data_IF_993608637483
#
_entry.id   IF_993608637483
#
_cell.length_a   1.000
_cell.length_b   1.000
_cell.length_c   1.000
_cell.angle_alpha   90.00
_cell.angle_beta   90.00
_cell.angle_gamma   90.00
#
_symmetry.space_group_name_H-M   'P 1'
#
loop_
_entity.id
_entity.type
_entity.pdbx_description
1 polymer ?
#
# COMPACT_ATOMS: atom_id res chain seq x y z
N UNK A 1 -35.38 -4.26 3.82
CA UNK A 1 -34.94 -3.05 4.68
C UNK A 1 -34.25 -3.45 5.65
N UNK A 2 -35.12 -4.43 6.89
CA UNK A 2 -34.04 -4.97 7.69
C UNK A 2 -33.01 -5.62 6.98
N UNK A 3 -32.66 -6.65 5.75
CA UNK A 3 -32.12 -7.90 5.64
C UNK A 3 -30.88 -6.88 5.22
N UNK A 4 -30.52 -5.81 4.89
CA UNK A 4 -29.07 -4.64 4.75
C UNK A 4 -28.42 -4.46 6.25
N UNK A 5 -29.81 -4.56 6.79
CA UNK A 5 -28.86 -3.92 8.22
C UNK A 5 -28.40 -5.40 9.17
N UNK A 6 -29.19 -6.32 8.84
CA UNK A 6 -28.52 -7.71 9.39
C UNK A 6 -26.56 -7.78 9.42
N UNK A 7 -26.63 -7.83 7.96
CA UNK A 7 -24.99 -7.49 8.04
C UNK A 7 -23.66 -6.19 8.12
N UNK A 8 -25.13 -4.99 8.05
CA UNK A 8 -24.16 -3.82 8.36
C UNK A 8 -24.52 -3.14 9.72
N UNK A 9 -25.57 -4.01 10.68
CA UNK A 9 -25.61 -3.66 11.68
C UNK A 9 -24.85 -3.57 12.55
N UNK A 10 -24.54 -2.33 12.72
CA UNK A 10 -23.68 -1.71 13.84
C UNK A 10 -22.77 -1.68 14.13
N UNK A 11 -21.92 -1.45 15.12
CA UNK A 11 -21.11 -1.48 15.72
C UNK A 11 -20.27 -3.05 16.13
N UNK A 12 -21.25 -4.15 16.08
CA UNK A 12 -20.47 -5.58 16.75
C UNK A 12 -20.23 -6.21 15.43
N UNK A 13 -20.85 -5.90 14.58
CA UNK A 13 -20.04 -6.98 13.36
C UNK A 13 -18.40 -6.03 12.85
N UNK A 14 -18.63 -4.60 13.19
CA UNK A 14 -17.73 -4.05 12.58
C UNK A 14 -16.61 -4.24 13.28
N UNK A 15 -16.92 -4.20 15.06
CA UNK A 15 -15.77 -4.29 16.40
C UNK A 15 -15.15 -6.32 15.74
N UNK A 16 -16.27 -7.09 15.76
CA UNK A 16 -15.99 -8.55 15.46
C UNK A 16 -14.69 -8.66 14.48
N UNK A 17 -14.77 -7.85 13.59
CA UNK A 17 -13.71 -8.17 11.78
C UNK A 17 -12.28 -6.52 12.39
N UNK A 18 -12.60 -5.82 13.49
CA UNK A 18 -11.55 -4.84 13.30
C UNK A 18 -10.36 -5.86 14.64
N UNK A 19 -11.08 -6.64 15.42
CA UNK A 19 -10.32 -7.24 16.45
C UNK A 19 -9.51 -8.40 15.29
N UNK A 20 -10.31 -9.10 14.27
CA UNK A 20 -9.92 -10.21 13.39
C UNK A 20 -8.81 -9.75 12.82
N UNK A 21 -8.83 -8.23 12.14
CA UNK A 21 -7.73 -7.83 11.33
C UNK A 21 -6.96 -7.27 12.04
N UNK A 22 -6.93 -7.12 13.39
CA UNK A 22 -6.07 -5.70 14.47
C UNK A 22 -4.61 -6.32 13.90
N UNK A 23 -3.87 -7.89 13.58
CA UNK A 23 -2.54 -8.23 13.25
C UNK A 23 -2.04 -8.22 12.05
N UNK A 24 -3.02 -7.49 11.18
CA UNK A 24 -2.64 -7.27 9.36
C UNK A 24 -1.98 -6.49 9.50
N UNK A 25 -1.13 -6.75 8.64
CA UNK A 25 0.36 -6.02 8.17
C UNK A 25 0.01 -4.52 7.60
N UNK A 26 -0.86 -5.12 6.59
CA UNK A 26 -1.24 -4.24 5.58
C UNK A 26 -2.34 -3.12 6.09
N UNK A 27 -2.65 -1.97 5.35
CA UNK A 27 -3.91 -1.08 5.49
C UNK A 27 -4.73 -1.81 4.66
N UNK A 28 -6.20 -2.15 5.45
CA UNK A 28 -7.13 -2.97 4.77
C UNK A 28 -8.45 -2.30 4.50
N UNK A 29 -9.36 -2.12 3.33
CA UNK A 29 -10.35 -1.64 3.08
C UNK A 29 -11.98 -2.84 3.56
N UNK A 30 -12.32 -2.78 5.10
CA UNK A 30 -13.21 -3.87 5.26
C UNK A 30 -14.64 -3.21 4.68
N UNK A 31 -15.47 -3.94 3.75
CA UNK A 31 -16.64 -4.42 2.90
C UNK A 31 -17.72 -4.90 3.28
N UNK A 32 -19.08 -4.89 3.86
CA UNK A 32 -19.82 -5.81 4.45
C UNK A 32 -20.74 -5.89 3.30
N UNK A 33 -21.12 -6.90 2.60
CA UNK A 33 -22.28 -7.43 1.83
C UNK A 33 -23.27 -8.40 2.10
N UNK A 34 -24.17 -8.33 1.45
CA UNK A 34 -25.06 -9.21 1.70
C UNK A 34 -26.29 -9.71 0.13
N UNK A 35 -26.76 -10.56 -0.05
CA UNK A 35 -27.39 -10.99 -1.10
C UNK A 35 -28.83 -10.79 -0.89
N UNK A 36 -29.36 -9.58 -0.60
CA UNK A 36 -30.60 -8.99 -0.25
C UNK A 36 -31.23 -8.65 -1.38
N UNK A 37 -30.97 -8.43 -2.76
CA UNK A 37 -31.48 -7.70 -3.86
C UNK A 37 -31.64 -8.22 -4.89
N UNK A 38 -30.31 -8.89 -5.26
CA UNK A 38 -29.72 -9.73 -6.62
C UNK A 38 -27.92 -9.69 -6.71
N UNK A 39 -27.66 -10.13 -7.79
CA UNK A 39 -25.88 -10.28 -8.25
C UNK A 39 -25.47 -9.18 -8.51
N UNK A 40 -25.76 -8.23 -9.36
CA UNK A 40 -26.02 -7.28 -10.15
C UNK A 40 -26.16 -6.07 -9.45
N UNK A 41 -26.73 -6.36 -8.43
CA UNK A 41 -26.75 -5.01 -7.24
C UNK A 41 -25.88 -5.38 -6.12
N UNK A 42 -25.31 -6.08 -6.35
CA UNK A 42 -24.21 -6.45 -5.04
C UNK A 42 -22.89 -5.91 -5.73
N UNK A 43 -22.59 -6.69 -7.12
CA UNK A 43 -21.23 -6.31 -7.75
C UNK A 43 -21.34 -4.90 -7.71
N UNK A 44 -22.71 -4.19 -7.95
CA UNK A 44 -22.98 -2.62 -7.84
C UNK A 44 -22.05 -2.06 -7.11
N UNK A 45 -22.59 -2.43 -5.74
CA UNK A 45 -22.01 -1.91 -4.35
C UNK A 45 -20.82 -2.24 -4.32
N UNK A 46 -20.14 -3.80 -4.49
CA UNK A 46 -18.66 -3.66 -4.57
C UNK A 46 -17.89 -2.59 -4.94
N UNK A 47 -18.18 -2.14 -6.64
CA UNK A 47 -17.33 -1.16 -7.29
C UNK A 47 -17.86 0.08 -6.51
N UNK A 48 -18.83 0.26 -6.60
CA UNK A 48 -18.78 1.78 -5.32
C UNK A 48 -17.97 2.28 -4.44
N UNK A 49 -17.92 0.53 -3.84
CA UNK A 49 -17.17 0.82 -2.66
C UNK A 49 -15.37 0.61 -2.74
N UNK A 50 -15.06 0.09 -3.55
CA UNK A 50 -13.73 0.08 -4.61
C UNK A 50 -13.48 1.49 -4.48
N UNK A 51 -14.21 2.24 -5.35
CA UNK A 51 -13.46 3.91 -5.60
C UNK A 51 -13.67 4.52 -4.55
N UNK A 52 -13.94 4.39 -3.23
CA UNK A 52 -13.63 5.13 -1.90
C UNK A 52 -12.71 4.10 -1.35
N UNK A 53 -11.70 3.29 -1.57
CA UNK A 53 -10.52 2.57 -1.03
C UNK A 53 -9.79 3.72 -1.67
N UNK A 54 -8.23 3.46 -1.10
CA UNK A 54 -7.37 4.17 -1.18
C UNK A 54 -6.77 2.78 -2.23
N UNK A 55 -5.93 2.99 -2.98
CA UNK A 55 -5.56 2.26 -4.31
C UNK A 55 -4.48 0.85 -3.54
N UNK A 56 -3.49 1.40 -2.61
CA UNK A 56 -2.96 0.14 -2.15
C UNK A 56 -3.58 -0.31 -0.45
N UNK A 57 -4.92 -0.24 -0.41
CA UNK A 57 -5.75 -0.89 0.67
C UNK A 57 -5.44 -2.39 -0.03
N UNK A 58 -5.96 -3.53 0.93
CA UNK A 58 -6.45 -4.72 0.47
C UNK A 58 -7.95 -4.65 0.49
N UNK A 59 -8.30 -4.73 -0.21
CA UNK A 59 -9.76 -4.43 -0.37
C UNK A 59 -10.58 -6.20 -0.12
N UNK A 60 -10.99 -5.80 1.04
CA UNK A 60 -11.77 -6.98 1.79
C UNK A 60 -13.42 -7.16 1.48
N UNK A 61 -14.26 -8.08 0.73
CA UNK A 61 -15.20 -7.86 0.53
C UNK A 61 -15.70 -8.71 1.06
N UNK A 62 -16.52 -8.40 2.96
CA UNK A 62 -17.08 -9.86 3.80
C UNK A 62 -18.55 -10.00 3.30
N UNK A 63 -18.17 -11.44 2.95
CA UNK A 63 -20.14 -11.63 2.77
C UNK A 63 -20.79 -13.05 3.57
N UNK A 64 -21.40 -12.23 4.31
CA UNK A 64 -22.33 -12.96 5.44
C UNK A 64 -23.18 -13.42 5.07
N UNK A 65 -23.84 -14.69 4.61
CA UNK A 65 -24.99 -15.35 4.93
C UNK A 65 -25.77 -15.08 5.88
N UNK A 66 -27.17 -15.24 5.31
CA UNK A 66 -28.20 -15.13 6.14
C UNK A 66 -28.60 -16.76 6.86
N UNK A 67 -28.83 -16.98 5.69
CA UNK A 67 -28.65 -18.75 5.28
C UNK A 67 -28.47 -19.84 4.69
N UNK A 68 -28.50 -20.87 4.69
CA UNK A 68 -26.80 -21.86 3.83
C UNK A 68 -27.05 -21.75 2.64
N UNK A 69 -28.21 -21.43 1.95
CA UNK A 69 -28.66 -21.36 0.89
C UNK A 69 -28.33 -19.29 -0.02
N UNK A 70 -28.24 -18.91 0.43
CA UNK A 70 -28.06 -17.42 0.54
C UNK A 70 -26.05 -17.41 0.74
N UNK A 71 -25.51 -18.28 1.64
CA UNK A 71 -24.13 -18.29 1.79
C UNK A 71 -23.55 -19.51 0.52
N UNK A 72 -24.43 -20.27 0.11
CA UNK A 72 -23.94 -20.96 -1.02
C UNK A 72 -23.79 -19.97 -2.48
N UNK A 73 -24.52 -19.42 -2.36
CA UNK A 73 -25.14 -18.28 -3.90
C UNK A 73 -24.11 -17.28 -3.55
N UNK A 74 -24.05 -16.78 -2.78
CA UNK A 74 -22.73 -15.86 -2.36
C UNK A 74 -21.30 -16.32 -2.94
N UNK A 75 -20.66 -17.38 -2.16
CA UNK A 75 -19.84 -18.67 -2.59
C UNK A 75 -19.79 -18.55 -4.40
N UNK A 76 -20.95 -18.94 -5.10
CA UNK A 76 -21.01 -18.79 -6.67
C UNK A 76 -20.56 -17.39 -6.97
N UNK A 77 -21.13 -16.40 -6.50
CA UNK A 77 -21.16 -14.81 -7.07
C UNK A 77 -19.18 -14.48 -6.86
N UNK A 78 -18.82 -15.41 -5.44
CA UNK A 78 -17.50 -14.44 -5.10
C UNK A 78 -16.69 -15.73 -6.31
N UNK A 79 -16.77 -16.63 -6.41
CA UNK A 79 -16.14 -17.29 -7.58
C UNK A 79 -16.22 -16.73 -8.30
N UNK A 80 -17.42 -16.21 -9.26
CA UNK A 80 -17.62 -16.11 -10.63
C UNK A 80 -17.02 -14.21 -11.00
N UNK A 81 -17.16 -13.66 -10.05
CA UNK A 81 -16.49 -12.17 -9.41
C UNK A 81 -14.97 -11.81 -9.78
N UNK A 82 -14.56 -12.69 -8.89
CA UNK A 82 -13.08 -13.14 -8.49
C UNK A 82 -11.95 -13.63 -9.90
N UNK A 83 -12.84 -13.60 -11.03
CA UNK A 83 -12.19 -13.76 -12.34
C UNK A 83 -12.94 -12.71 -13.51
N UNK A 84 -13.07 -11.78 -12.89
CA UNK A 84 -13.94 -10.59 -13.81
C UNK A 84 -12.82 -9.32 -13.38
N UNK A 85 -12.02 -8.72 -14.57
CA UNK A 85 -11.32 -7.79 -14.82
C UNK A 85 -11.04 -6.71 -13.06
N UNK A 86 -12.56 -6.36 -13.10
CA UNK A 86 -12.69 -5.35 -12.65
C UNK A 86 -12.56 -5.16 -11.10
N UNK A 87 -12.62 -6.87 -10.69
CA UNK A 87 -12.39 -7.62 -9.18
C UNK A 87 -10.84 -7.62 -9.10
N UNK A 88 -10.01 -7.30 -9.64
CA UNK A 88 -8.69 -7.83 -9.78
C UNK A 88 -7.90 -7.79 -8.71
N UNK A 89 -7.73 -6.51 -7.80
CA UNK A 89 -8.11 -6.32 -6.53
C UNK A 89 -8.73 -6.60 -5.26
N UNK A 90 -10.02 -7.70 -5.83
CA UNK A 90 -10.97 -7.69 -4.57
C UNK A 90 -10.51 -8.44 -3.85
N UNK A 91 -10.44 -8.95 -2.81
CA UNK A 91 -10.81 -10.39 -1.97
C UNK A 91 -12.00 -10.99 -1.61
N UNK A 92 -12.72 -11.59 -2.12
CA UNK A 92 -14.01 -11.98 -1.54
C UNK A 92 -13.82 -13.24 -0.30
N UNK A 93 -14.29 -12.84 0.83
CA UNK A 93 -14.40 -13.59 1.99
C UNK A 93 -15.87 -14.39 2.07
N UNK A 94 -16.51 -15.26 1.71
CA UNK A 94 -17.43 -15.60 2.43
C UNK A 94 -17.18 -16.72 3.58
N UNK A 95 -17.93 -15.99 4.56
CA UNK A 95 -18.11 -17.28 5.96
C UNK A 95 -19.02 -18.39 6.03
N UNK A 96 -18.31 -19.36 6.57
CA UNK A 96 -19.48 -20.67 6.49
C UNK A 96 -20.72 -20.73 7.93
N UNK A 97 -20.44 -19.38 8.92
CA UNK A 97 -21.24 -19.38 10.32
C UNK A 97 -22.72 -18.49 9.04
N UNK A 98 -23.71 -19.30 8.97
CA UNK A 98 -24.98 -18.34 8.46
C UNK A 98 -25.36 -17.61 10.03
N UNK A 99 -26.76 -16.64 9.93
CA UNK A 99 -27.34 -16.47 11.22
C UNK A 99 -28.36 -17.21 11.43
N UNK A 100 -28.72 -18.12 10.11
CA UNK A 100 -29.93 -19.01 10.46
C UNK A 100 -31.57 -17.79 10.43
N UNK A 101 -32.70 -19.00 10.01
CA UNK A 101 -33.97 -18.27 9.64
C UNK A 101 -34.43 -17.99 10.93
N UNK A 102 -34.57 -19.00 11.83
CA UNK A 102 -35.79 -18.66 12.86
C UNK A 102 -35.07 -17.36 13.64
N UNK A 103 -33.70 -17.31 13.87
CA UNK A 103 -32.94 -16.33 14.21
C UNK A 103 -33.18 -14.36 13.83
N UNK A 104 -33.37 -14.84 12.44
CA UNK A 104 -33.49 -13.64 11.32
C UNK A 104 -34.94 -13.56 11.54
N UNK A 105 -35.95 -14.39 11.50
CA UNK A 105 -37.43 -13.76 11.93
C UNK A 105 -37.55 -13.02 13.48
N UNK A 106 -36.86 -13.23 14.19
CA UNK A 106 -36.84 -12.88 15.82
C UNK A 106 -36.11 -11.78 15.67
N UNK A 107 -34.81 -11.34 14.96
CA UNK A 107 -34.41 -10.36 14.75
C UNK A 107 -34.95 -9.36 14.21
N UNK A 108 -35.44 -9.41 12.99
CA UNK A 108 -36.71 -8.61 12.08
C UNK A 108 -37.88 -8.24 13.17
N UNK A 109 -38.39 -9.07 14.20
CA UNK A 109 -39.13 -8.88 15.23
C UNK A 109 -38.90 -7.53 16.26
N UNK A 110 -37.75 -7.80 17.04
CA UNK A 110 -37.17 -7.02 17.77
C UNK A 110 -37.05 -5.40 16.61
N UNK A 111 -36.34 -5.50 15.86
CA UNK A 111 -36.06 -4.43 15.36
C UNK A 111 -37.42 -3.43 14.82
N UNK A 112 -38.52 -4.52 14.35
CA UNK A 112 -39.79 -4.04 14.58
C UNK A 112 -40.60 -3.02 15.67
N UNK A 113 -39.89 -4.55 16.52
CA UNK A 113 -40.89 -3.93 18.46
C UNK A 113 -39.69 -2.34 18.76
N UNK A 114 -38.74 -2.18 18.38
CA UNK A 114 -38.04 -1.17 18.56
C UNK A 114 -38.61 0.17 17.97
N UNK A 115 -38.70 -0.05 16.60
CA UNK A 115 -39.12 1.16 15.77
C UNK A 115 -40.60 1.31 16.06
N UNK A 116 -41.67 0.60 16.76
CA UNK A 116 -42.82 0.77 17.41
C UNK A 116 -42.72 1.64 18.91
N UNK A 117 -41.84 0.94 19.33
CA UNK A 117 -41.71 2.07 20.65
C UNK A 117 -41.34 3.55 20.83
N UNK A 118 -40.42 3.44 19.64
CA UNK A 118 -39.60 4.82 18.88
C UNK A 118 -41.39 5.55 18.36
N UNK A 119 -41.60 5.17 17.72
CA UNK A 119 -43.32 5.79 17.47
C UNK A 119 -44.07 6.30 18.35
N UNK A 120 -43.97 5.34 19.41
CA UNK A 120 -44.69 5.52 21.15
C UNK A 120 -43.80 6.79 21.99
N UNK A 121 -42.91 6.98 21.78
CA UNK A 121 -41.72 7.72 22.65
C UNK A 121 -41.89 6.64 24.33
N UNK A 122 -41.58 5.05 23.66
CA UNK A 122 -41.28 4.21 24.79
C UNK A 122 -39.84 4.25 24.89
N UNK A 123 -39.02 4.92 25.94
CA UNK A 123 -37.48 5.16 25.25
C UNK A 123 -37.05 3.51 26.03
N UNK A 124 -37.53 3.29 27.30
CA UNK A 124 -36.98 1.61 27.53
C UNK A 124 -37.29 0.60 27.13
N UNK A 125 -38.33 0.05 26.40
CA UNK A 125 -38.91 -0.76 25.50
C UNK A 125 -38.35 -0.68 24.44
N UNK A 126 -37.68 0.87 23.67
CA UNK A 126 -36.62 0.35 22.60
C UNK A 126 -35.31 -0.14 23.03
N UNK A 127 -34.96 0.55 24.02
CA UNK A 127 -33.94 0.25 24.34
C UNK A 127 -33.88 -1.64 24.60
N UNK A 128 -34.78 -1.91 25.46
CA UNK A 128 -34.53 -3.25 25.39
C UNK A 128 -34.56 -4.49 24.22
N UNK A 129 -35.85 -4.01 23.27
CA UNK A 129 -35.88 -4.59 21.79
C UNK A 129 -34.28 -4.43 21.19
N UNK A 130 -33.90 -3.57 21.16
CA UNK A 130 -32.40 -3.20 20.58
C UNK A 130 -31.31 -3.45 21.25
N UNK A 131 -31.46 -3.89 22.52
CA UNK A 131 -30.04 -4.59 23.50
C UNK A 131 -30.33 -5.94 23.06
N UNK A 132 -31.96 -6.56 22.62
CA UNK A 132 -31.97 -7.80 22.36
C UNK A 132 -31.37 -7.96 20.42
N UNK A 133 -31.88 -7.30 20.07
CA UNK A 133 -31.09 -7.25 18.25
C UNK A 133 -29.70 -7.55 18.58
N UNK A 134 -28.92 -6.68 19.13
CA UNK A 134 -27.61 -6.87 19.13
C UNK A 134 -27.09 -7.74 19.63
N UNK A 135 -27.85 -8.82 20.67
CA UNK A 135 -26.99 -9.73 21.70
C UNK A 135 -26.94 -10.81 20.66
N UNK A 136 -28.28 -11.06 19.37
CA UNK A 136 -28.67 -12.02 18.27
C UNK A 136 -26.76 -11.96 17.43
N UNK A 137 -27.13 -10.43 17.38
CA UNK A 137 -25.48 -10.31 16.22
C UNK A 137 -24.35 -10.67 16.68
N UNK A 138 -24.34 -10.44 18.23
CA UNK A 138 -22.74 -10.50 19.26
C UNK A 138 -22.54 -12.14 18.84
N UNK A 139 -23.46 -12.95 19.45
CA UNK A 139 -23.88 -14.49 19.19
C UNK A 139 -23.40 -14.71 17.83
N UNK A 140 -23.84 -14.28 17.00
CA UNK A 140 -23.78 -14.77 15.69
C UNK A 140 -22.29 -14.47 15.06
N UNK A 141 -21.58 -13.53 15.74
CA UNK A 141 -20.34 -12.84 15.75
C UNK A 141 -19.29 -13.86 15.87
N UNK A 142 -19.51 -14.17 17.25
CA UNK A 142 -18.68 -15.50 18.11
C UNK A 142 -19.05 -16.92 17.16
N UNK A 143 -19.99 -17.28 16.48
CA UNK A 143 -19.96 -18.09 15.64
C UNK A 143 -18.89 -18.14 14.46
N UNK A 144 -19.14 -17.04 13.88
CA UNK A 144 -18.39 -16.27 12.65
C UNK A 144 -17.07 -16.87 13.05
N UNK A 145 -16.48 -15.95 14.01
CA UNK A 145 -15.62 -16.32 14.60
C UNK A 145 -14.67 -17.89 14.45
N UNK A 146 -15.56 -18.91 15.34
CA UNK A 146 -15.20 -20.13 15.48
C UNK A 146 -15.25 -20.82 13.80
N UNK A 147 -15.94 -20.73 12.65
CA UNK A 147 -16.34 -21.08 11.64
C UNK A 147 -15.22 -20.98 10.73
N UNK A 148 -14.87 -21.62 9.64
CA UNK A 148 -14.63 -21.06 8.26
C UNK A 148 -15.30 -19.63 7.58
N UNK A 149 -13.55 -19.68 6.84
CA UNK A 149 -14.65 -18.78 5.69
C UNK A 149 -13.64 -19.52 4.34
N UNK A 150 -14.21 -19.05 3.07
CA UNK A 150 -13.61 -19.37 1.85
C UNK A 150 -13.17 -17.85 1.71
N UNK A 151 -11.83 -17.95 0.58
CA UNK A 151 -11.71 -16.96 0.04
C UNK A 151 -11.71 -16.82 -1.37
N UNK A 152 -12.60 -16.15 -2.10
CA UNK A 152 -11.95 -15.72 -3.63
C UNK A 152 -10.90 -14.75 -4.35
N UNK A 153 -9.82 -15.02 -4.87
CA UNK A 153 -9.22 -14.31 -5.22
C UNK A 153 -8.56 -14.09 -6.79
N UNK A 154 -8.44 -13.85 -8.03
CA UNK A 154 -8.09 -13.68 -9.31
C UNK A 154 -8.66 -15.68 -9.90
N UNK A 155 -9.70 -15.73 -9.61
CA UNK A 155 -10.22 -16.81 -9.75
C UNK A 155 -9.57 -18.37 -8.88
N UNK A 156 -9.05 -18.31 -8.03
CA UNK A 156 -8.50 -19.07 -7.06
C UNK A 156 -9.39 -18.94 -5.46
N UNK A 157 -9.96 -20.34 -5.16
CA UNK A 157 -10.62 -20.08 -4.31
C UNK A 157 -9.61 -21.38 -3.03
N UNK A 158 -9.50 -21.00 -1.64
CA UNK A 158 -9.09 -21.31 -0.18
C UNK A 158 -9.91 -20.95 0.27
N UNK A 159 -9.68 -22.37 1.61
CA UNK A 159 -10.21 -22.36 2.87
C UNK A 159 -9.28 -21.83 4.51
N UNK A 160 -9.91 -20.99 4.75
CA UNK A 160 -9.21 -20.93 6.49
C UNK A 160 -9.78 -20.70 7.41
N UNK A 161 -9.49 -21.48 8.28
CA UNK A 161 -10.14 -20.90 10.04
C UNK A 161 -10.23 -19.23 10.48
N UNK A 162 -11.62 -18.49 10.72
CA UNK A 162 -11.81 -17.71 11.07
C UNK A 162 -10.83 -16.85 12.12
N UNK A 163 -10.41 -17.47 13.02
CA UNK A 163 -9.49 -17.14 14.37
C UNK A 163 -8.14 -17.12 13.77
N UNK A 164 -7.85 -17.66 12.38
CA UNK A 164 -6.13 -17.29 11.65
C UNK A 164 -6.55 -16.35 10.73
N UNK A 165 -7.47 -15.42 10.97
CA UNK A 165 -7.65 -14.76 9.32
C UNK A 165 -6.43 -13.62 8.77
N UNK A 166 -5.86 -13.24 10.20
CA UNK A 166 -4.64 -12.17 10.16
C UNK A 166 -3.75 -13.20 9.80
N UNK A 167 -3.30 -14.20 9.89
CA UNK A 167 -2.32 -14.56 9.35
C UNK A 167 -2.59 -15.53 7.99
N UNK A 168 -4.06 -15.54 7.66
CA UNK A 168 -4.20 -15.94 6.30
C UNK A 168 -4.00 -15.03 5.55
N UNK A 169 -4.52 -13.41 5.77
CA UNK A 169 -4.47 -12.09 4.92
C UNK A 169 -2.58 -12.17 4.80
N UNK A 170 -2.19 -11.82 6.03
CA UNK A 170 -0.62 -11.64 5.60
C UNK A 170 0.30 -12.86 4.77
N UNK A 171 0.09 -14.20 4.67
CA UNK A 171 0.59 -15.22 4.25
C UNK A 171 0.00 -15.43 3.10
N UNK A 172 -0.83 -15.69 3.06
CA UNK A 172 -1.48 -16.30 1.80
C UNK A 172 -2.50 -15.22 1.02
N UNK A 173 -2.70 -14.40 1.54
CA UNK A 173 -4.08 -13.53 0.75
C UNK A 173 -3.24 -12.20 0.62
N UNK A 174 -2.39 -11.64 0.85
CA UNK A 174 -1.92 -10.50 0.31
C UNK A 174 -0.79 -10.68 -0.65
N UNK A 175 0.19 -11.54 -0.53
CA UNK A 175 0.79 -11.82 -1.22
C UNK A 175 0.76 -12.19 -2.54
N UNK A 176 -0.65 -13.28 -3.00
CA UNK A 176 -1.40 -12.93 -4.34
C UNK A 176 -1.94 -11.69 -4.95
N UNK A 177 -2.77 -11.29 -3.79
CA UNK A 177 -2.93 -9.91 -4.64
C UNK A 177 -1.73 -8.83 -5.23
N UNK A 178 -0.74 -8.53 -4.05
CA UNK A 178 0.76 -7.69 -4.39
C UNK A 178 1.85 -8.77 -4.59
N UNK A 179 1.84 -9.48 -5.43
CA UNK A 179 2.63 -10.59 -5.69
C UNK A 179 3.91 -10.05 -5.97
N UNK A 180 3.79 -8.24 -6.50
CA UNK A 180 5.62 -7.51 -6.66
C UNK A 180 5.47 -6.42 -5.52
N UNK A 181 5.15 -7.03 -4.76
CA UNK A 181 5.05 -5.93 -2.88
C UNK A 181 5.87 -6.70 -2.45
N UNK A 182 6.15 -5.55 -1.23
CA UNK A 182 6.89 -6.26 0.06
C UNK A 182 6.35 -7.69 0.71
N UNK A 183 5.26 -7.90 0.34
CA UNK A 183 4.80 -8.91 1.09
C UNK A 183 5.10 -10.68 1.13
N UNK A 184 5.78 -10.55 -0.25
CA UNK A 184 6.26 -11.48 -0.51
C UNK A 184 7.41 -11.69 -0.11
N UNK A 185 8.24 -11.02 0.85
CA UNK A 185 9.20 -11.32 1.78
C UNK A 185 9.06 -11.28 2.76
N UNK A 186 7.91 -11.58 3.99
CA UNK A 186 7.19 -11.49 4.80
C UNK A 186 8.00 -9.78 5.88
N UNK A 187 7.82 -8.49 5.54
CA UNK A 187 8.33 -7.54 5.46
C UNK A 187 7.80 -6.72 6.68
N UNK A 188 6.34 -7.20 6.35
CA UNK A 188 5.23 -6.02 7.04
C UNK A 188 4.63 -6.84 8.06
N UNK A 189 5.70 -6.91 9.19
CA UNK A 189 5.48 -7.56 10.55
C UNK A 189 4.72 -6.34 11.29
N UNK A 190 5.07 -5.22 11.41
CA UNK A 190 4.57 -4.44 11.74
C UNK A 190 3.48 -3.14 11.27
N UNK A 191 2.42 -2.88 11.57
CA UNK A 191 1.55 -1.70 10.95
C UNK A 191 2.15 -0.58 10.87
N UNK A 192 2.22 0.37 10.23
CA UNK A 192 2.75 1.87 9.84
C UNK A 192 1.67 2.27 10.82
N UNK A 193 2.58 3.54 11.41
CA UNK A 193 1.56 4.18 11.90
C UNK A 193 0.59 5.17 11.12
N UNK A 194 -0.79 5.93 11.45
CA UNK A 194 -1.31 6.31 10.49
C UNK A 194 -0.44 7.48 9.93
N UNK A 195 0.16 7.90 10.57
CA UNK A 195 0.89 9.36 10.30
C UNK A 195 2.78 9.36 9.85
N UNK A 196 2.57 7.97 9.26
CA UNK A 196 4.09 7.53 8.73
C UNK A 196 5.00 8.88 8.39
N UNK A 197 4.33 9.65 7.42
CA UNK A 197 5.33 10.66 6.45
C UNK A 197 5.86 11.72 8.01
N UNK A 198 5.49 11.25 8.91
CA UNK A 198 6.20 12.51 9.94
C UNK A 198 6.97 12.20 11.13
N UNK A 199 6.94 10.82 10.82
CA UNK A 199 7.75 9.47 12.08
C UNK A 199 9.59 9.97 10.90
N UNK A 200 10.31 10.27 12.44
CA UNK A 200 11.31 10.82 12.29
C UNK A 200 12.37 9.36 11.75
N UNK A 201 12.15 8.72 12.32
CA UNK A 201 12.58 7.08 11.91
C UNK A 201 12.90 6.70 10.26
N UNK A 202 11.78 6.86 9.63
CA UNK A 202 10.84 6.68 8.88
C UNK A 202 12.15 8.09 7.47
N UNK A 203 11.58 8.94 8.50
CA UNK A 203 13.16 9.88 7.18
C UNK A 203 14.61 10.03 7.27
N UNK A 204 15.03 9.40 8.32
CA UNK A 204 16.15 8.71 8.30
C UNK A 204 16.57 7.25 7.75
N UNK A 205 15.54 6.62 7.58
CA UNK A 205 15.67 5.36 6.68
C UNK A 205 15.49 5.56 5.19
N UNK A 206 14.63 6.74 4.71
CA UNK A 206 15.07 7.21 3.42
C UNK A 206 16.38 8.04 3.15
N UNK A 207 16.60 8.97 4.22
CA UNK A 207 17.87 9.86 3.89
C UNK A 207 19.11 8.33 3.57
N UNK A 208 19.20 7.29 4.85
CA UNK A 208 20.10 6.65 5.12
C UNK A 208 20.07 5.77 3.69
N UNK A 209 19.27 5.16 2.69
CA UNK A 209 19.35 4.41 1.36
C UNK A 209 19.48 5.83 0.36
N UNK A 210 19.15 7.12 0.39
CA UNK A 210 19.61 7.79 -1.05
C UNK A 210 20.95 8.33 -0.33
N UNK A 211 21.68 8.45 0.54
CA UNK A 211 22.62 9.01 0.94
C UNK A 211 24.18 8.06 1.19
N UNK A 212 24.13 6.74 1.88
CA UNK A 212 24.85 6.23 2.34
C UNK A 212 25.24 5.16 0.66
N UNK A 213 26.67 4.24 0.58
CA UNK A 213 26.95 3.94 -0.54
C UNK A 213 27.61 2.59 -0.17
N UNK A 214 27.26 1.76 0.93
CA UNK A 214 27.54 0.23 1.40
C UNK A 214 26.26 0.12 2.07
N UNK A 215 26.20 -1.01 1.70
CA UNK A 215 25.38 -2.06 2.59
C UNK A 215 25.09 -1.75 3.92
N UNK A 216 26.37 -2.18 4.92
CA UNK A 216 26.84 -2.39 6.26
C UNK A 216 26.39 -0.95 6.80
N UNK A 217 26.33 0.34 6.18
CA UNK A 217 26.26 1.81 6.05
C UNK A 217 24.49 1.95 6.49
N UNK A 218 23.45 1.24 5.39
CA UNK A 218 22.50 1.57 5.38
C UNK A 218 21.99 0.73 6.64
N UNK A 219 22.23 -0.68 7.07
CA UNK A 219 21.64 -1.94 7.72
C UNK A 219 22.36 -1.54 9.11
N UNK A 220 23.38 -1.39 9.19
CA UNK A 220 23.66 -0.78 10.35
C UNK A 220 23.43 0.26 11.27
N UNK A 221 22.60 1.40 10.18
CA UNK A 221 21.60 2.32 10.82
C UNK A 221 20.24 1.88 11.06
N UNK A 222 19.59 0.92 10.78
CA UNK A 222 18.36 0.52 10.74
C UNK A 222 17.96 -0.11 12.00
N UNK A 223 17.20 0.36 13.03
CA UNK A 223 16.52 0.40 14.46
C UNK A 223 15.17 -0.38 14.38
N UNK A 224 14.75 -0.89 15.43
CA UNK A 224 12.81 -0.93 15.49
C UNK A 224 12.67 -1.79 14.02
N UNK A 225 11.46 -1.13 13.84
CA UNK A 225 10.86 -1.17 12.84
C UNK A 225 11.41 -1.40 11.46
N UNK A 226 12.95 -0.95 11.75
CA UNK A 226 13.60 -0.82 10.36
C UNK A 226 13.81 -2.09 10.04
N UNK A 227 14.45 -2.71 11.13
CA UNK A 227 15.32 -4.16 11.15
C UNK A 227 15.14 -4.77 10.16
N UNK A 228 14.11 -4.98 9.97
CA UNK A 228 13.74 -6.53 8.82
C UNK A 228 13.69 -6.22 7.70
N UNK A 229 14.19 -4.93 6.70
CA UNK A 229 14.88 -4.03 5.62
C UNK A 229 16.02 -4.74 5.08
N UNK A 230 16.96 -5.25 6.03
CA UNK A 230 18.09 -6.38 5.72
C UNK A 230 17.30 -7.48 4.60
N UNK A 231 16.16 -7.98 5.16
CA UNK A 231 15.84 -8.89 4.04
C UNK A 231 15.75 -8.47 2.51
N UNK A 232 14.96 -6.68 2.82
CA UNK A 232 14.62 -6.41 1.22
C UNK A 232 15.87 -6.30 0.39
N UNK A 233 17.11 -6.23 1.08
CA UNK A 233 18.54 -6.11 0.40
C UNK A 233 19.76 -6.84 0.16
N UNK A 234 19.42 -7.80 1.03
CA UNK A 234 20.36 -9.46 1.79
C UNK A 234 20.63 -9.89 -0.02
N UNK A 235 18.92 -10.36 -0.55
CA UNK A 235 19.27 -10.92 -1.84
C UNK A 235 19.20 -10.35 -3.03
N UNK A 236 19.26 -8.94 -2.81
CA UNK A 236 19.58 -7.92 -4.18
C UNK A 236 20.09 -7.91 -4.42
N UNK A 237 21.20 -7.30 -3.93
CA UNK A 237 22.24 -5.96 -3.79
C UNK A 237 24.04 -6.78 -2.98
N UNK A 238 24.58 -6.04 -3.60
CA UNK A 238 26.03 -6.74 -3.21
C UNK A 238 26.19 -5.17 -1.94
N UNK A 239 27.02 -5.47 -1.57
CA UNK A 239 27.94 -4.26 -0.61
C UNK A 239 28.17 -3.20 -0.82
N UNK A 240 28.17 -2.71 -2.36
CA UNK A 240 28.08 -1.42 -2.91
C UNK A 240 26.87 -0.86 -3.68
N UNK A 241 25.61 -1.73 -3.83
CA UNK A 241 24.48 -1.58 -3.23
C UNK A 241 24.43 -1.68 -5.09
N UNK A 242 25.15 -2.42 -5.77
CA UNK A 242 25.09 -3.06 -6.89
C UNK A 242 23.87 -4.07 -7.19
N UNK A 243 23.42 -4.72 -8.19
CA UNK A 243 22.45 -5.75 -8.30
C UNK A 243 23.38 -6.94 -8.05
N UNK A 244 23.09 -7.85 -7.66
CA UNK A 244 23.74 -8.94 -7.57
C UNK A 244 23.17 -9.53 -8.89
N UNK A 245 24.56 -10.66 -9.69
CA UNK A 245 23.78 -11.78 -10.62
C UNK A 245 22.92 -12.34 -10.45
N UNK A 246 22.76 -12.95 -9.74
CA UNK A 246 21.55 -14.19 -9.32
C UNK A 246 20.57 -13.39 -8.71
N UNK A 247 19.55 -12.14 -8.68
CA UNK A 247 19.01 -11.46 -7.88
C UNK A 247 17.97 -11.81 -8.99
N UNK A 248 16.67 -12.37 -7.96
CA UNK A 248 15.36 -12.49 -8.82
C UNK A 248 15.01 -11.40 -9.69
N UNK A 249 14.96 -11.23 -10.73
CA UNK A 249 14.29 -10.22 -11.83
C UNK A 249 12.88 -10.15 -11.72
N UNK A 250 11.95 -11.61 -11.58
CA UNK A 250 11.09 -11.69 -12.21
C UNK A 250 10.23 -11.41 -11.05
N UNK A 251 10.71 -11.79 -9.83
CA UNK A 251 10.01 -11.61 -8.49
C UNK A 251 10.25 -10.91 -7.52
N UNK A 252 11.66 -10.67 -7.23
CA UNK A 252 12.20 -9.74 -6.22
C UNK A 252 11.54 -8.38 -6.10
N UNK A 253 10.79 -7.38 -5.39
CA UNK A 253 9.87 -6.43 -5.02
C UNK A 253 11.46 -5.19 -5.44
N UNK A 254 12.14 -4.99 -5.11
CA UNK A 254 13.16 -3.91 -4.90
C UNK A 254 13.79 -4.22 -6.28
N UNK A 255 13.72 -4.49 -7.19
CA UNK A 255 14.46 -5.22 -8.22
C UNK A 255 12.91 -4.40 -9.39
N UNK A 256 11.88 -5.11 -9.17
CA UNK A 256 10.92 -4.86 -10.12
C UNK A 256 10.03 -3.51 -9.40
N UNK A 257 9.88 -2.74 -8.72
CA UNK A 257 10.11 -1.19 -7.79
C UNK A 257 11.25 -0.33 -8.60
N UNK A 258 12.24 -0.92 -8.76
CA UNK A 258 13.06 0.24 -9.17
C UNK A 258 13.63 0.44 -11.01
N UNK A 259 13.42 -0.87 -11.74
CA UNK A 259 13.00 -0.77 -12.72
C UNK A 259 11.87 -0.02 -13.54
N UNK A 260 10.63 -0.17 -12.72
CA UNK A 260 9.10 -0.17 -13.14
C UNK A 260 10.23 1.91 -12.97
N UNK A 261 10.20 2.51 -11.87
CA UNK A 261 10.95 3.68 -11.67
C UNK A 261 11.67 4.11 -12.95
N UNK A 262 12.84 3.33 -13.47
CA UNK A 262 13.78 3.65 -13.85
C UNK A 262 13.25 3.86 -15.69
N UNK A 263 12.14 2.98 -15.81
CA UNK A 263 11.61 2.51 -16.95
C UNK A 263 10.82 4.04 -17.18
N UNK A 264 9.62 4.57 -16.23
CA UNK A 264 8.94 5.63 -15.69
C UNK A 264 9.84 6.98 -15.88
N UNK A 265 10.92 6.72 -15.65
CA UNK A 265 11.94 8.35 -16.13
C UNK A 265 12.62 8.31 -17.13
N UNK A 266 13.06 7.21 -17.77
CA UNK A 266 13.38 7.16 -18.91
C UNK A 266 12.92 7.55 -20.23
N UNK A 267 11.72 7.08 -19.89
CA UNK A 267 10.63 7.59 -21.10
C UNK A 267 9.93 8.76 -21.22
N UNK A 268 9.89 9.50 -19.62
CA UNK A 268 9.49 10.75 -19.47
C UNK A 268 10.25 12.44 -20.21
N UNK A 269 9.49 12.55 -20.84
CA UNK A 269 9.92 14.48 -21.58
C UNK A 269 10.53 14.80 -20.42
N UNK A 270 12.26 14.89 -20.21
CA UNK A 270 13.36 15.43 -19.70
C UNK A 270 12.72 17.27 -19.48
N UNK A 271 12.18 18.20 -20.20
CA UNK A 271 11.65 19.35 -20.56
C UNK A 271 10.75 19.68 -20.14
N UNK A 272 9.81 18.57 -19.56
CA UNK A 272 8.24 18.42 -18.66
C UNK A 272 8.64 18.65 -17.17
N UNK A 273 7.57 18.91 -16.39
CA UNK A 273 7.74 18.81 -14.93
C UNK A 273 7.29 17.51 -14.64
N UNK A 274 7.66 16.79 -13.86
CA UNK A 274 7.66 15.24 -13.51
C UNK A 274 7.31 15.45 -11.70
N UNK A 275 5.95 15.40 -11.50
CA UNK A 275 5.42 14.75 -10.27
C UNK A 275 5.51 13.43 -9.91
N UNK A 276 6.00 12.99 -8.54
CA UNK A 276 6.40 12.10 -7.79
C UNK A 276 5.09 11.11 -7.78
N UNK A 277 4.34 11.86 -7.01
CA UNK A 277 3.17 11.07 -6.45
C UNK A 277 2.10 10.68 -7.65
N UNK A 278 2.09 11.45 -8.69
CA UNK A 278 1.47 10.85 -9.65
C UNK A 278 2.05 9.95 -10.91
N UNK A 279 2.99 10.19 -11.35
CA UNK A 279 3.99 8.98 -12.37
C UNK A 279 4.43 7.59 -11.69
N UNK A 280 4.36 7.98 -10.05
CA UNK A 280 4.37 6.71 -9.42
C UNK A 280 3.12 5.91 -8.94
N UNK A 281 2.32 6.71 -9.15
CA UNK A 281 0.71 6.23 -8.58
C UNK A 281 0.24 4.90 -8.85
N UNK A 282 0.55 4.18 -10.24
CA UNK A 282 0.78 2.62 -10.57
C UNK A 282 1.33 1.77 -8.79
N UNK A 283 2.43 2.77 -8.52
CA UNK A 283 3.01 1.65 -7.72
C UNK A 283 2.11 1.25 -6.25
N UNK A 284 1.58 2.06 -6.36
CA UNK A 284 0.33 1.80 -5.17
C UNK A 284 -0.93 0.78 -5.31
N UNK A 285 -0.79 0.17 -6.53
CA UNK A 285 -1.86 -0.94 -6.66
C UNK A 285 -1.23 -2.10 -6.82
N UNK A 286 -1.81 -2.78 -6.78
CA UNK A 286 -1.93 -4.52 -7.21
C UNK A 286 -1.28 -4.45 -8.83
N UNK A 287 -0.16 -5.09 -9.27
CA UNK A 287 0.87 -5.96 -8.43
C UNK A 287 1.46 -5.77 -7.39
N UNK A 288 1.97 -3.92 -7.08
CA UNK A 288 3.12 -3.82 -6.37
C UNK A 288 2.93 -3.24 -4.78
N UNK A 289 1.46 -2.89 -4.95
CA UNK A 289 0.88 -2.06 -3.68
C UNK A 289 1.77 -1.57 -2.66
N UNK A 290 2.44 -0.90 -3.18
CA UNK A 290 3.28 0.68 -2.28
C UNK A 290 2.43 1.33 -1.56
N UNK A 291 2.52 1.41 -0.29
CA UNK A 291 2.06 2.05 1.15
C UNK A 291 2.66 2.74 1.91
N UNK A 292 2.38 3.83 3.00
CA UNK A 292 3.32 4.24 3.69
C UNK A 292 4.25 2.93 4.51
N UNK A 293 5.34 2.52 4.27
CA UNK A 293 5.58 1.69 5.35
C UNK A 293 7.03 1.63 5.26
N UNK A 294 8.01 0.99 6.31
CA UNK A 294 9.25 1.14 6.04
C UNK A 294 10.20 0.51 4.68
N UNK A 295 9.52 -0.47 4.14
CA UNK A 295 9.61 -1.14 3.46
C UNK A 295 9.17 -0.59 2.28
N UNK A 296 7.98 0.04 1.90
CA UNK A 296 7.94 0.93 0.76
C UNK A 296 8.29 2.08 0.34
N UNK A 297 9.24 2.88 1.99
CA UNK A 297 10.10 4.19 1.22
C UNK A 297 11.53 3.59 1.25
N UNK A 298 11.94 2.40 1.60
CA UNK A 298 12.97 1.84 1.49
C UNK A 298 13.59 1.40 0.15
N UNK A 299 11.98 0.73 -0.63
CA UNK A 299 11.96 0.85 -2.33
C UNK A 299 11.42 1.79 -3.13
N UNK A 300 11.05 2.57 -2.45
CA UNK A 300 11.04 4.05 -3.76
C UNK A 300 12.15 5.19 -3.37
N UNK A 301 12.95 4.88 -2.32
CA UNK A 301 13.98 5.50 -2.05
C UNK A 301 15.37 4.79 -2.98
N UNK A 302 15.33 3.51 -2.63
CA UNK A 302 16.49 3.25 -3.41
C UNK A 302 16.38 2.93 -5.17
N UNK A 303 15.20 3.09 -5.34
CA UNK A 303 14.50 3.47 -7.12
C UNK A 303 15.01 4.51 -7.56
N UNK A 304 15.19 5.57 -6.53
CA UNK A 304 15.72 7.02 -6.98
C UNK A 304 16.91 7.08 -6.90
N UNK A 305 18.13 6.87 -6.42
CA UNK A 305 19.20 6.96 -5.73
C UNK A 305 20.41 6.99 -7.23
N UNK A 306 19.92 6.53 -8.31
CA UNK A 306 20.65 6.89 -9.54
C UNK A 306 20.07 7.82 -10.38
N UNK A 307 18.81 8.75 -10.01
CA UNK A 307 18.68 10.08 -10.23
C UNK A 307 18.78 10.97 -9.58
N UNK A 308 19.39 10.61 -8.29
CA UNK A 308 19.43 12.16 -7.08
C UNK A 308 20.36 13.52 -7.57
N UNK A 309 21.62 13.02 -8.64
CA UNK A 309 22.03 14.02 -9.11
C UNK A 309 21.69 14.45 -10.88
N UNK A 310 20.74 13.94 -10.82
CA UNK A 310 19.91 14.39 -12.55
C UNK A 310 18.74 15.24 -12.01
N UNK A 311 18.61 15.77 -11.15
CA UNK A 311 17.03 15.96 -10.26
C UNK A 311 17.33 17.62 -10.30
N UNK A 312 16.61 18.34 -10.62
CA UNK A 312 16.36 19.96 -11.18
C UNK A 312 14.80 20.40 -10.50
N UNK A 313 14.98 21.57 -9.29
CA UNK A 313 13.70 22.61 -9.03
C UNK A 313 13.20 22.70 -10.38
N UNK A 314 11.83 23.06 -10.73
CA UNK A 314 11.60 23.91 -11.57
C UNK A 314 11.40 25.16 -12.20
N UNK A 315 12.49 25.74 -11.14
CA UNK A 315 12.93 27.11 -11.43
C UNK A 315 14.50 26.85 -11.50
N UNK A 316 15.09 25.42 -12.24
CA UNK A 316 16.24 25.18 -12.52
C UNK A 316 17.63 24.96 -11.86
N UNK A 317 17.16 25.14 -10.40
CA UNK A 317 18.50 24.74 -9.41
C UNK A 317 17.99 23.56 -9.08
N UNK A 318 19.56 22.83 -8.76
CA UNK A 318 19.79 21.64 -8.33
C UNK A 318 19.18 21.20 -6.97
N UNK A 319 18.37 19.94 -6.95
CA UNK A 319 18.21 19.68 -6.00
C UNK A 319 18.64 19.02 -5.10
N UNK A 320 19.08 18.40 -4.08
CA UNK A 320 19.97 18.11 -2.87
C UNK A 320 19.58 16.87 -2.92
N UNK A 321 20.09 15.74 -2.25
CA UNK A 321 19.89 13.93 -1.43
C UNK A 321 18.95 14.62 -0.56
N UNK A 322 19.06 15.62 0.51
CA UNK A 322 18.11 16.02 1.71
C UNK A 322 17.06 16.69 1.03
N UNK A 323 16.52 17.52 -0.21
CA UNK A 323 15.30 17.53 -0.98
C UNK A 323 14.28 16.40 -1.42
N UNK A 324 15.21 15.40 -1.53
CA UNK A 324 14.88 14.30 -2.42
C UNK A 324 13.64 13.05 -1.23
N UNK A 325 14.75 13.19 -0.18
CA UNK A 325 13.97 12.71 1.31
C UNK A 325 12.66 13.20 1.59
N UNK A 326 12.65 14.39 1.13
CA UNK A 326 11.53 15.26 1.65
C UNK A 326 10.39 14.50 0.64
N UNK A 327 10.69 14.55 -0.45
CA UNK A 327 10.37 14.44 -1.97
C UNK A 327 9.40 12.86 -1.38
N UNK A 328 10.26 12.04 -1.34
CA UNK A 328 9.67 10.68 -1.06
C UNK A 328 8.39 10.74 -0.07
N UNK A 329 8.86 10.85 1.10
CA UNK A 329 7.84 11.33 2.18
C UNK A 329 6.52 11.93 1.70
N UNK A 330 6.88 13.29 1.25
CA UNK A 330 5.47 14.12 0.70
C UNK A 330 5.04 13.45 -0.46
N UNK A 331 5.61 12.10 -1.15
CA UNK A 331 4.94 11.31 -1.84
C UNK A 331 3.82 10.22 -1.15
N UNK A 332 4.37 9.66 -0.27
CA UNK A 332 3.47 8.83 0.43
C UNK A 332 2.19 9.47 1.08
N UNK A 333 2.44 10.74 1.67
CA UNK A 333 1.75 11.71 1.98
C UNK A 333 0.78 12.06 0.99
N UNK A 334 0.75 12.11 0.00
CA UNK A 334 -0.03 12.15 -1.41
C UNK A 334 -0.80 11.07 -1.86
N UNK A 335 -0.22 10.44 -2.00
CA UNK A 335 -1.19 9.28 -1.64
C UNK A 335 -2.06 8.22 -0.44
N UNK A 336 -1.59 8.63 0.67
CA UNK A 336 -2.65 9.13 1.82
C UNK A 336 -4.14 9.58 1.78
N UNK A 337 -3.13 10.94 1.32
CA UNK A 337 -4.49 11.62 1.27
C UNK A 337 -5.17 11.73 0.34
N UNK A 338 -4.95 11.04 -0.97
CA UNK A 338 -5.75 10.68 -2.17
C UNK A 338 -5.97 12.65 -3.42
N UNK A 339 -4.56 13.38 -2.86
CA UNK A 339 -4.33 14.75 -3.61
C UNK A 339 -2.96 14.48 -3.99
N UNK A 340 -2.53 14.88 -5.27
CA UNK A 340 -1.04 14.95 -5.48
C UNK A 340 -0.67 16.36 -4.63
N UNK A 341 0.36 16.66 -4.34
CA UNK A 341 1.22 17.68 -4.12
C UNK A 341 1.99 17.90 -4.54
N UNK A 342 2.07 19.36 -5.15
CA UNK A 342 2.47 20.48 -6.59
C UNK A 342 4.16 20.73 -5.86
N UNK A 343 4.17 20.17 -4.47
CA UNK A 343 5.82 20.52 -3.57
C UNK A 343 6.42 19.24 -4.25
N UNK A 344 6.65 18.27 -5.19
CA UNK A 344 7.16 17.18 -5.31
C UNK A 344 7.32 16.80 -6.98
N UNK A 345 7.18 18.39 -7.66
CA UNK A 345 7.42 18.36 -9.09
C UNK A 345 8.65 18.68 -8.99
N UNK A 346 9.09 18.36 -10.38
CA UNK A 346 10.89 18.81 -10.26
C UNK A 346 11.26 18.07 -11.76
N UNK A 347 12.05 18.61 -12.89
CA UNK A 347 12.89 18.14 -13.75
C UNK A 347 13.95 17.26 -13.91
N UNK A 348 14.37 16.95 -14.95
CA UNK A 348 15.77 15.87 -14.93
C UNK A 348 16.42 16.51 -15.78
N UNK A 349 17.64 16.37 -16.04
CA UNK A 349 18.98 16.59 -16.74
C UNK A 349 18.09 16.45 -17.84
N UNK A 350 18.56 17.55 -18.73
CA UNK A 350 18.16 17.48 -20.03
C UNK A 350 19.62 16.93 -20.84
N UNK A 351 19.15 16.03 -22.54
CA UNK A 351 20.45 15.63 -22.72
C UNK A 351 21.21 16.40 -23.51
N UNK A 352 20.63 17.92 -23.34
CA UNK A 352 22.20 18.92 -24.02
C UNK A 352 23.03 19.15 -22.70
N UNK A 353 22.10 19.37 -21.47
CA UNK A 353 22.71 19.42 -20.29
C UNK A 353 23.40 18.29 -19.66
N UNK A 354 23.36 17.43 -20.17
CA UNK A 354 24.43 15.83 -20.10
C UNK A 354 25.14 15.72 -21.23
N UNK A 355 25.11 16.40 -22.54
CA UNK A 355 26.42 16.83 -23.45
C UNK A 355 27.17 17.90 -22.87
N UNK A 356 26.50 18.94 -22.14
CA UNK A 356 27.47 20.19 -21.76
C UNK A 356 28.14 19.40 -20.70
N UNK A 357 27.94 18.60 -19.60
CA UNK A 357 28.19 17.71 -18.78
C UNK A 357 29.56 17.33 -18.74
N UNK A 358 29.35 15.67 -20.14
CA UNK A 358 30.77 15.29 -20.50
C UNK A 358 31.64 16.15 -20.80
N UNK A 359 30.95 17.64 -21.81
CA UNK A 359 32.32 18.21 -22.38
C UNK A 359 33.55 18.79 -21.22
N UNK A 360 32.66 19.55 -20.27
CA UNK A 360 33.18 20.00 -19.27
C UNK A 360 33.80 18.86 -18.45
N UNK A 361 33.64 17.79 -17.91
CA UNK A 361 34.26 16.69 -17.25
C UNK A 361 35.54 16.51 -18.60
N UNK A 362 35.75 16.80 -19.74
CA UNK A 362 36.81 16.20 -20.84
C UNK A 362 37.44 17.06 -20.83
N UNK A 363 37.20 18.67 -21.07
CA UNK A 363 37.91 19.69 -20.86
C UNK A 363 38.69 20.04 -19.88
N UNK A 364 38.31 20.17 -18.61
CA UNK A 364 38.98 20.49 -17.41
C UNK A 364 39.52 18.94 -16.64
N UNK A 365 39.67 17.82 -17.33
CA UNK A 365 40.09 16.78 -16.85
C UNK A 365 39.92 16.22 -15.08
N UNK A 366 38.16 16.65 -15.07
CA UNK A 366 38.11 16.81 -13.64
C UNK A 366 38.00 14.64 -13.37
N UNK A 367 37.87 13.97 -14.23
CA UNK A 367 37.92 12.51 -13.79
C UNK A 367 39.43 11.73 -13.86
N UNK A 368 40.37 12.83 -13.98
CA UNK A 368 41.68 12.23 -13.43
C UNK A 368 42.25 12.67 -11.87
N UNK A 369 41.64 13.79 -11.66
CA UNK A 369 41.26 13.66 -9.74
C UNK A 369 40.43 13.09 -9.21
N UNK A 370 41.52 12.21 -8.24
CA UNK A 370 40.75 11.43 -7.51
C UNK A 370 39.50 11.22 -6.93
N UNK A 371 38.90 12.62 -6.46
CA UNK A 371 38.24 13.08 -5.66
C UNK A 371 37.02 13.01 -6.59
N UNK A 372 37.04 13.01 -7.99
CA UNK A 372 36.12 13.22 -8.98
C UNK A 372 35.71 12.40 -9.79
N UNK A 373 36.30 10.83 -9.62
CA UNK A 373 36.26 9.95 -10.74
C UNK A 373 35.31 9.73 -11.23
N UNK A 374 33.80 9.76 -10.27
CA UNK A 374 32.22 9.01 -10.61
C UNK A 374 31.46 10.39 -11.17
N UNK A 375 32.15 11.98 -11.57
CA UNK A 375 31.56 12.74 -12.19
C UNK A 375 30.65 12.16 -13.09
N UNK A 376 29.53 12.15 -12.95
CA UNK A 376 28.70 12.39 -14.27
C UNK A 376 27.53 12.95 -14.96
N UNK A 377 27.23 14.31 -13.72
CA UNK A 377 26.38 14.92 -14.15
C UNK A 377 26.72 16.38 -14.18
N UNK A 378 25.74 17.45 -14.97
CA UNK A 378 26.38 18.92 -14.86
C UNK A 378 26.52 19.38 -13.52
N UNK A 379 25.59 19.15 -12.65
CA UNK A 379 25.56 19.76 -11.57
C UNK A 379 27.12 19.37 -10.55
N UNK A 380 27.00 18.01 -10.90
CA UNK A 380 28.68 17.56 -10.26
C UNK A 380 29.65 18.51 -10.64
N UNK A 381 29.88 18.08 -12.21
CA UNK A 381 31.05 18.88 -12.77
C UNK A 381 31.04 20.33 -12.51
N UNK A 382 30.29 21.29 -12.36
CA UNK A 382 30.20 22.58 -12.37
C UNK A 382 30.38 22.93 -10.53
N UNK A 383 30.22 22.28 -9.96
CA UNK A 383 30.51 21.96 -8.22
C UNK A 383 32.38 22.17 -8.26
N UNK A 384 32.47 20.63 -8.93
CA UNK A 384 34.08 20.44 -9.35
C UNK A 384 34.97 21.40 -9.32
N UNK A 385 34.25 21.83 -10.81
CA UNK A 385 34.79 22.99 -11.44
C UNK A 385 35.41 24.58 -10.64
N UNK A 386 34.37 24.48 -9.62
CA UNK A 386 34.03 25.80 -8.82
C UNK A 386 34.96 25.54 -7.59
N UNK A 387 35.23 24.30 -7.15
CA UNK A 387 35.93 23.95 -5.87
C UNK A 387 37.30 23.92 -6.33
N UNK A 388 37.50 23.36 -7.48
CA UNK A 388 39.11 23.19 -8.09
C UNK A 388 39.68 24.45 -8.91
N UNK A 389 39.14 24.79 -9.47
CA UNK A 389 39.51 26.19 -10.15
C UNK A 389 39.29 27.72 -9.25
N UNK A 390 38.27 28.06 -8.23
CA UNK A 390 37.88 29.16 -7.81
C UNK A 390 38.92 29.19 -6.29
N UNK A 391 39.07 27.86 -5.74
CA UNK A 391 39.78 27.93 -3.98
C UNK A 391 41.47 28.56 -4.85
N UNK A 392 42.12 27.76 -5.47
CA UNK A 392 43.07 27.86 -6.13
C UNK A 392 43.33 29.29 -6.70
N UNK A 393 43.02 30.01 -7.33
CA UNK A 393 43.28 31.64 -7.87
C UNK A 393 42.42 32.93 -7.52
N UNK A 394 42.13 32.44 -6.31
CA UNK A 394 41.70 33.85 -4.94
C UNK A 394 41.05 35.03 -5.49
N UNK A 395 40.18 34.76 -6.53
CA UNK A 395 39.38 35.45 -6.80
C UNK A 395 38.26 35.68 -6.10
#
# INVERSE_FOLDING_TARGET
KYTSQLVTYGQEVRKAFDTLTSNVSRPVSINFFSLYVNEAALLHQIENAIEKAKSYELFMAIMLGRNDEEMNELKTIASHASNDERFTNVVFMVFDATFGDDNYERFIEYMANAQCASRHNLADQRAAHDKNAQAMISDWMKEVRRSNFSVYVKGESETFSTMKLATAVNVGIAPKVFSRGAETLDLLRTRAPKTFWKNQQAKETAKNILMFNTYDEIIGKATGPALPLKFLFQDAVDDNLHWKENVDKENHPLYLVSEFVSRKIKNADKAKEFNLAEKFIELTRAPYGLFPSYAGIAMLSFAMRPWINKIYSVDGKPRLAQHLVDDVMETFKSWENGKPSNKITFTFETKEAGQLSKLLIKVFKLKSLKTYSDISSLKDARWAISHEYTAEKGY
#
